data_IF_477166175804
#
_entry.id   IF_477166175804
#
_cell.length_a   1.000
_cell.length_b   1.000
_cell.length_c   1.000
_cell.angle_alpha   90.00
_cell.angle_beta   90.00
_cell.angle_gamma   90.00
#
_symmetry.space_group_name_H-M   'P 1'
#
loop_
_entity.id
_entity.type
_entity.pdbx_description
1 polymer ?
#
# COMPACT_ATOMS: atom_id res chain seq x y z
N UNK A 1 34.63 59.48 -17.40
CA UNK A 1 34.68 59.23 -18.96
C UNK A 1 32.99 58.41 -19.31
N UNK A 2 32.14 59.11 -20.27
CA UNK A 2 31.22 58.37 -20.41
C UNK A 2 31.30 56.87 -21.48
N UNK A 3 30.58 56.26 -21.28
CA UNK A 3 29.80 55.56 -22.37
C UNK A 3 28.44 54.68 -22.01
N UNK A 4 27.45 55.29 -22.51
CA UNK A 4 26.16 54.56 -22.52
C UNK A 4 26.35 53.69 -24.09
N UNK A 5 25.47 52.45 -23.85
CA UNK A 5 24.99 51.85 -24.86
C UNK A 5 23.43 51.73 -25.15
N UNK A 6 22.74 52.80 -25.85
CA UNK A 6 21.72 52.37 -26.91
C UNK A 6 20.20 51.59 -26.30
N UNK A 7 19.45 52.05 -26.62
CA UNK A 7 18.27 52.18 -26.44
C UNK A 7 17.32 51.12 -27.74
N UNK A 8 17.28 50.07 -27.55
CA UNK A 8 16.23 48.99 -28.57
C UNK A 8 14.76 49.62 -28.61
N UNK A 9 14.32 49.85 -29.61
CA UNK A 9 13.09 50.21 -29.95
C UNK A 9 12.32 48.99 -30.70
N UNK A 10 11.57 48.07 -29.13
CA UNK A 10 10.80 47.16 -29.81
C UNK A 10 9.26 46.76 -29.05
N UNK A 11 8.28 47.91 -29.52
CA UNK A 11 7.14 47.84 -29.15
C UNK A 11 6.22 46.97 -30.06
N UNK A 12 6.01 45.63 -29.12
CA UNK A 12 5.67 44.94 -29.83
C UNK A 12 3.84 44.79 -29.38
N UNK A 13 3.04 45.51 -29.78
CA UNK A 13 1.89 45.44 -29.81
C UNK A 13 0.97 44.54 -29.01
N UNK A 14 0.27 44.28 -27.41
CA UNK A 14 0.30 43.33 -27.12
C UNK A 14 -1.47 43.60 -27.61
N UNK A 15 -2.09 41.95 -27.92
CA UNK A 15 -3.73 42.16 -28.18
C UNK A 15 -4.69 42.63 -27.13
N UNK A 16 -5.32 43.69 -27.51
CA UNK A 16 -6.80 44.21 -26.53
C UNK A 16 -7.39 42.81 -26.37
N UNK A 17 -7.25 41.98 -25.90
CA UNK A 17 -8.00 40.82 -24.77
C UNK A 17 -8.85 41.48 -23.82
N UNK A 18 -9.77 42.21 -24.03
CA UNK A 18 -10.71 42.90 -22.94
C UNK A 18 -11.84 41.63 -22.26
N UNK A 19 -10.86 41.03 -21.74
CA UNK A 19 -11.37 39.53 -21.01
C UNK A 19 -12.08 40.00 -19.83
N UNK A 20 -13.57 40.37 -19.91
CA UNK A 20 -14.56 40.54 -18.31
C UNK A 20 -13.88 39.84 -17.08
N UNK A 21 -13.14 40.92 -16.29
CA UNK A 21 -12.56 40.42 -15.18
C UNK A 21 -13.60 40.59 -14.20
N UNK A 22 -14.05 38.76 -13.47
CA UNK A 22 -14.42 38.37 -12.29
C UNK A 22 -14.98 39.81 -11.44
N UNK A 23 -16.21 39.62 -11.09
CA UNK A 23 -16.18 40.47 -10.04
C UNK A 23 -16.04 39.78 -8.73
N UNK A 24 -14.44 40.51 -8.41
CA UNK A 24 -13.78 40.17 -7.10
C UNK A 24 -14.56 40.89 -5.75
N UNK A 25 -14.58 39.52 -4.99
CA UNK A 25 -15.33 39.91 -3.60
C UNK A 25 -14.33 40.67 -3.19
N UNK A 26 -15.20 41.94 -2.35
CA UNK A 26 -14.55 42.64 -1.11
C UNK A 26 -13.47 42.45 -0.47
N UNK A 27 -13.53 41.08 -0.06
CA UNK A 27 -12.32 40.68 0.71
C UNK A 27 -10.89 40.59 -0.26
N UNK A 28 -10.99 39.93 -1.55
CA UNK A 28 -10.39 39.95 -2.28
C UNK A 28 -9.35 40.85 -2.94
N UNK A 29 -10.22 42.14 -3.53
CA UNK A 29 -9.59 43.08 -3.83
C UNK A 29 -9.13 43.66 -2.66
N UNK A 30 -8.92 43.67 -1.23
CA UNK A 30 -8.37 43.94 0.06
C UNK A 30 -6.96 43.42 -0.08
N UNK A 31 -7.27 42.33 -0.20
CA UNK A 31 -5.47 41.56 -0.66
C UNK A 31 -4.65 41.47 -1.36
N UNK A 32 -5.46 41.70 -2.74
CA UNK A 32 -4.56 42.50 -3.80
C UNK A 32 -4.17 43.58 -3.78
N UNK A 33 -4.66 44.58 -3.03
CA UNK A 33 -4.32 45.84 -2.33
C UNK A 33 -2.85 45.11 -1.55
N UNK A 34 -3.24 44.44 -0.79
CA UNK A 34 -1.82 44.46 0.48
C UNK A 34 -0.55 43.42 -0.44
N UNK A 35 -0.81 42.59 -1.56
CA UNK A 35 -0.01 42.24 -2.15
C UNK A 35 1.09 43.23 -2.84
N UNK A 36 -0.10 44.30 -4.16
CA UNK A 36 0.36 45.13 -4.76
C UNK A 36 1.53 46.18 -3.59
N UNK A 37 1.03 46.39 -2.44
CA UNK A 37 1.86 47.28 -1.85
C UNK A 37 3.35 46.64 -0.87
N UNK A 38 3.42 45.10 -1.57
CA UNK A 38 4.71 44.65 -0.75
C UNK A 38 5.89 45.14 -1.44
N UNK A 39 6.99 45.69 -0.45
CA UNK A 39 8.01 45.52 -1.27
C UNK A 39 9.00 44.43 -1.31
N UNK A 40 9.54 44.15 -3.07
CA UNK A 40 10.32 43.35 -2.77
C UNK A 40 9.53 42.14 -3.69
N UNK A 41 10.01 40.98 -3.96
CA UNK A 41 9.56 39.66 -4.84
C UNK A 41 8.84 39.32 -4.16
N UNK A 42 7.81 38.46 -4.94
CA UNK A 42 7.09 37.34 -4.03
C UNK A 42 7.40 36.07 -3.63
N UNK A 43 7.60 35.59 -2.44
CA UNK A 43 7.52 34.79 -1.60
C UNK A 43 7.98 33.18 -2.50
N UNK A 44 9.26 32.56 -2.26
CA UNK A 44 9.38 31.69 -3.27
C UNK A 44 8.44 30.35 -3.18
N UNK A 45 8.36 29.26 -4.02
CA UNK A 45 7.44 28.50 -3.66
C UNK A 45 7.98 27.15 -2.66
N UNK A 46 9.07 27.46 -2.02
CA UNK A 46 9.51 26.38 -1.59
C UNK A 46 8.83 25.57 -0.46
N UNK A 47 7.63 26.58 0.23
CA UNK A 47 6.88 26.45 1.43
C UNK A 47 4.96 26.24 0.83
N UNK A 48 5.12 26.69 -0.60
CA UNK A 48 3.58 26.58 -1.04
C UNK A 48 2.98 24.67 -1.18
N UNK A 49 2.14 24.11 -0.41
CA UNK A 49 1.59 23.39 -0.52
C UNK A 49 1.55 22.60 -2.29
N UNK A 50 2.35 21.56 -2.44
CA UNK A 50 2.29 21.23 -3.81
C UNK A 50 0.84 20.44 -4.20
N UNK A 51 -0.23 21.55 -4.83
CA UNK A 51 -1.76 21.15 -5.84
C UNK A 51 -1.25 20.01 -6.64
N UNK A 52 -1.62 19.15 -6.63
CA UNK A 52 -0.65 17.65 -7.96
C UNK A 52 -1.91 18.01 -9.06
N UNK A 53 -1.30 19.17 -9.88
CA UNK A 53 -1.97 19.47 -11.02
C UNK A 53 -1.46 18.05 -11.76
N UNK A 54 -2.07 17.11 -12.84
CA UNK A 54 -1.12 16.66 -13.66
C UNK A 54 -0.81 17.05 -14.24
N UNK A 55 0.51 17.12 -15.06
CA UNK A 55 0.69 17.22 -16.37
C UNK A 55 0.98 15.98 -16.52
N UNK A 56 0.59 15.50 -17.71
CA UNK A 56 1.06 14.69 -18.76
C UNK A 56 2.25 15.13 -18.87
N UNK A 57 3.80 14.44 -18.78
CA UNK A 57 4.85 14.85 -19.31
C UNK A 57 4.88 14.04 -20.47
N UNK A 58 5.33 14.93 -21.33
CA UNK A 58 6.12 14.35 -22.79
C UNK A 58 7.02 13.84 -22.62
N UNK A 59 7.07 12.76 -23.43
CA UNK A 59 8.41 11.83 -23.56
C UNK A 59 10.08 12.84 -23.57
N UNK A 60 10.73 13.12 -22.70
CA UNK A 60 12.35 13.84 -22.59
C UNK A 60 13.56 13.10 -22.57
N UNK A 61 14.22 12.95 -23.15
CA UNK A 61 15.36 12.63 -22.61
C UNK A 61 15.75 12.44 -21.26
N UNK A 62 15.26 11.36 -20.31
CA UNK A 62 16.00 11.19 -18.66
C UNK A 62 17.54 11.18 -19.09
N UNK A 63 17.56 11.85 -17.83
CA UNK A 63 19.62 11.90 -17.59
C UNK A 63 19.70 10.74 -16.53
N UNK A 64 21.15 10.03 -17.34
CA UNK A 64 21.56 8.46 -17.29
C UNK A 64 21.53 8.45 -15.72
N UNK A 65 21.85 9.71 -14.79
CA UNK A 65 22.19 9.68 -13.13
C UNK A 65 20.79 9.71 -12.33
N UNK A 66 19.62 9.81 -13.37
CA UNK A 66 18.45 9.64 -12.39
C UNK A 66 17.96 8.08 -13.10
N UNK A 67 17.51 7.23 -11.83
CA UNK A 67 17.43 6.16 -12.31
C UNK A 67 16.05 5.88 -12.49
N UNK A 68 15.35 5.04 -12.66
CA UNK A 68 13.71 4.59 -13.51
C UNK A 68 13.08 4.61 -12.20
N UNK A 69 12.28 5.87 -11.93
CA UNK A 69 11.33 6.61 -11.21
C UNK A 69 9.96 6.38 -11.67
N UNK A 70 9.50 5.10 -12.27
CA UNK A 70 8.45 5.46 -12.79
C UNK A 70 7.83 3.68 -11.68
N UNK A 71 6.47 4.64 -11.31
CA UNK A 71 5.70 3.78 -10.19
C UNK A 71 5.27 2.75 -10.91
N UNK A 72 5.27 1.46 -10.23
CA UNK A 72 4.87 -0.32 -10.50
C UNK A 72 3.58 0.08 -9.46
N UNK A 73 2.56 -0.68 -10.23
CA UNK A 73 1.46 -0.72 -9.74
C UNK A 73 0.95 -2.00 -8.98
N UNK A 74 1.08 -2.02 -7.20
CA UNK A 74 1.03 -2.82 -6.11
C UNK A 74 0.34 -4.23 -6.25
N UNK A 75 -0.76 -3.73 -7.25
CA UNK A 75 -1.35 -5.43 -7.45
C UNK A 75 -1.21 -5.40 -9.27
N UNK A 76 -1.38 -6.80 -9.21
CA UNK A 76 -1.56 -7.30 -10.72
C UNK A 76 -2.90 -7.13 -11.02
N UNK A 77 -3.18 -6.05 -11.95
CA UNK A 77 -4.64 -6.20 -13.19
C UNK A 77 -4.22 -7.04 -14.21
N UNK A 78 -4.27 -7.93 -14.13
CA UNK A 78 -4.27 -8.84 -15.50
C UNK A 78 -4.77 -7.72 -16.72
N UNK A 79 -4.34 -7.88 -17.98
CA UNK A 79 -4.56 -6.81 -18.88
C UNK A 79 -5.84 -7.56 -19.40
N UNK A 80 -7.05 -7.05 -18.97
CA UNK A 80 -8.34 -7.26 -20.13
C UNK A 80 -8.24 -6.92 -21.16
N UNK A 81 -7.86 -8.16 -22.13
CA UNK A 81 -7.93 -7.57 -23.62
C UNK A 81 -9.01 -8.82 -23.90
N UNK A 82 -9.80 -8.33 -25.02
CA UNK A 82 -10.93 -8.31 -25.19
C UNK A 82 -10.92 -9.88 -26.36
N UNK A 83 -12.14 -10.25 -25.65
CA UNK A 83 -12.89 -11.79 -27.22
C UNK A 83 -12.06 -12.19 -28.50
N UNK A 84 -11.93 -13.08 -28.42
CA UNK A 84 -11.97 -14.11 -29.72
C UNK A 84 -11.42 -15.55 -28.25
N UNK A 85 -12.38 -16.18 -28.97
CA UNK A 85 -12.80 -18.32 -28.59
C UNK A 85 -12.58 -18.88 -29.85
N UNK A 86 -12.49 -20.21 -30.05
CA UNK A 86 -11.55 -20.80 -28.70
C UNK A 86 -10.48 -21.66 -29.85
N UNK A 87 -9.38 -22.75 -28.89
CA UNK A 87 -8.59 -23.95 -28.96
C UNK A 87 -9.02 -24.19 -27.47
N UNK A 88 -9.03 -25.50 -27.89
CA UNK A 88 -9.18 -26.22 -26.53
C UNK A 88 -7.55 -26.70 -26.42
N UNK A 89 -6.90 -25.95 -25.55
CA UNK A 89 -5.22 -26.17 -24.74
C UNK A 89 -5.61 -26.88 -24.07
N UNK A 90 -5.04 -28.12 -23.95
CA UNK A 90 -4.96 -29.10 -22.73
C UNK A 90 -4.67 -28.15 -21.77
N UNK A 91 -5.44 -29.34 -20.73
CA UNK A 91 -5.67 -29.21 -19.14
C UNK A 91 -4.12 -28.71 -18.49
N UNK A 92 -3.45 -27.04 -18.78
CA UNK A 92 -1.82 -27.32 -18.21
C UNK A 92 -2.31 -27.11 -16.60
N UNK A 93 -1.97 -28.44 -16.35
CA UNK A 93 -1.70 -28.90 -14.78
C UNK A 93 -1.21 -27.59 -13.76
N UNK A 94 -2.47 -27.27 -13.33
CA UNK A 94 -1.91 -25.88 -12.39
C UNK A 94 -0.57 -26.27 -11.37
N UNK A 95 -0.06 -25.26 -11.56
CA UNK A 95 1.21 -24.77 -10.86
C UNK A 95 1.32 -25.93 -9.27
N UNK A 96 1.44 -26.75 -9.01
CA UNK A 96 1.62 -27.07 -7.81
C UNK A 96 2.16 -26.29 -7.21
N UNK A 97 1.23 -25.22 -6.16
CA UNK A 97 2.07 -24.49 -5.43
C UNK A 97 2.74 -25.18 -4.79
N UNK A 98 4.27 -25.01 -4.03
CA UNK A 98 5.05 -25.73 -3.19
C UNK A 98 4.59 -25.67 -2.00
N UNK A 99 4.73 -26.74 -0.67
CA UNK A 99 3.60 -27.17 -0.26
C UNK A 99 3.82 -26.40 1.35
N UNK A 100 4.73 -25.42 0.75
CA UNK A 100 5.20 -23.91 1.77
C UNK A 100 4.37 -22.72 1.62
N UNK A 101 3.81 -22.85 0.36
CA UNK A 101 3.28 -21.78 -0.40
C UNK A 101 1.78 -22.07 0.16
N UNK A 102 1.59 -23.23 0.62
CA UNK A 102 0.40 -23.51 0.66
C UNK A 102 -0.15 -23.39 2.11
N UNK A 103 0.66 -23.50 2.94
CA UNK A 103 0.82 -23.38 4.46
C UNK A 103 1.03 -21.81 4.55
N UNK A 104 1.82 -21.07 3.56
CA UNK A 104 1.82 -19.43 3.97
C UNK A 104 0.43 -19.00 4.02
N UNK A 105 -0.37 -19.74 2.78
CA UNK A 105 -1.84 -19.26 2.32
C UNK A 105 -2.93 -19.70 3.58
N UNK A 106 -2.35 -20.62 4.19
CA UNK A 106 -3.21 -20.54 5.21
C UNK A 106 -3.14 -20.13 6.21
N UNK A 107 -2.15 -19.97 6.76
CA UNK A 107 -1.86 -18.94 7.88
C UNK A 107 -2.16 -17.41 7.70
N UNK A 108 -1.66 -16.85 6.27
CA UNK A 108 -2.70 -15.47 6.12
C UNK A 108 -4.09 -15.33 5.93
N UNK A 109 -4.92 -16.61 5.66
CA UNK A 109 -5.77 -16.86 6.02
C UNK A 109 -6.94 -16.89 7.39
N UNK A 110 -6.06 -17.02 8.18
CA UNK A 110 -5.91 -17.54 9.35
C UNK A 110 -5.86 -16.10 9.82
N UNK A 111 -4.65 -15.84 9.58
CA UNK A 111 -4.72 -13.65 10.29
C UNK A 111 -5.56 -13.18 9.94
N UNK A 112 -6.72 -13.14 8.92
CA UNK A 112 -7.24 -12.04 8.08
C UNK A 112 -8.55 -12.50 8.80
N UNK A 113 -8.88 -13.88 9.65
CA UNK A 113 -9.89 -14.35 10.11
C UNK A 113 -9.99 -13.31 11.50
N UNK A 114 -8.79 -13.68 12.44
CA UNK A 114 -8.52 -13.00 13.42
C UNK A 114 -8.53 -11.62 13.55
N UNK A 115 -8.22 -10.93 12.41
CA UNK A 115 -8.37 -9.67 12.29
C UNK A 115 -9.76 -8.55 11.32
N UNK A 116 -10.61 -9.81 11.69
CA UNK A 116 -11.95 -9.51 10.50
C UNK A 116 -12.81 -8.31 11.72
N UNK A 117 -12.93 -7.08 11.33
CA UNK A 117 -13.70 -6.63 12.44
C UNK A 117 -15.36 -7.02 12.99
N UNK A 118 -15.65 -7.82 11.60
CA UNK A 118 -17.43 -8.07 11.55
C UNK A 118 -17.20 -9.64 12.61
N UNK A 119 -16.45 -10.12 13.08
CA UNK A 119 -16.13 -11.36 13.95
C UNK A 119 -15.78 -10.78 14.97
N UNK A 120 -14.87 -10.07 15.67
CA UNK A 120 -14.67 -9.55 16.79
C UNK A 120 -16.03 -8.35 17.51
N UNK A 121 -16.49 -7.66 16.43
CA UNK A 121 -17.53 -7.37 17.09
C UNK A 121 -18.60 -8.10 17.41
N UNK A 122 -18.53 -9.48 16.61
CA UNK A 122 -19.78 -10.36 17.76
C UNK A 122 -19.74 -11.16 18.62
N UNK A 123 -18.33 -11.30 18.68
CA UNK A 123 -17.50 -11.60 20.11
C UNK A 123 -17.81 -10.77 20.89
N UNK A 124 -17.45 -9.94 21.16
CA UNK A 124 -17.36 -8.54 22.30
C UNK A 124 -19.12 -8.93 22.28
N UNK A 125 -20.05 -8.56 21.46
CA UNK A 125 -21.60 -8.86 22.04
C UNK A 125 -22.36 -9.76 22.84
N UNK A 126 -20.83 -10.78 22.66
CA UNK A 126 -22.00 -12.20 22.64
C UNK A 126 -20.80 -12.11 24.27
N UNK A 127 -19.82 -11.47 24.62
CA UNK A 127 -19.46 -11.10 26.20
C UNK A 127 -20.09 -9.85 26.94
N UNK A 128 -20.67 -9.09 26.06
CA UNK A 128 -21.62 -8.78 26.85
C UNK A 128 -23.03 -9.24 26.98
N UNK A 129 -23.11 -9.92 26.76
CA UNK A 129 -24.56 -10.96 26.70
C UNK A 129 -25.57 -10.08 25.81
N UNK A 130 -25.42 -9.37 24.68
CA UNK A 130 -26.01 -9.14 23.83
C UNK A 130 -27.13 -9.95 23.16
N UNK A 131 -28.13 -10.14 22.86
CA UNK A 131 -28.82 -10.94 21.40
C UNK A 131 -28.18 -10.16 19.79
N UNK A 132 -27.74 -11.66 19.53
CA UNK A 132 -27.24 -11.65 18.47
C UNK A 132 -28.34 -12.39 17.54
N UNK A 133 -28.48 -12.08 15.93
CA UNK A 133 -29.12 -12.11 15.56
C UNK A 133 -29.14 -13.86 15.26
N UNK A 134 -30.02 -14.90 14.63
CA UNK A 134 -29.86 -16.04 14.40
C UNK A 134 -28.87 -16.22 12.69
N UNK A 135 -28.85 -15.28 12.15
CA UNK A 135 -28.22 -14.61 10.71
C UNK A 135 -26.17 -14.89 11.40
N UNK A 136 -26.58 -13.89 12.15
CA UNK A 136 -25.26 -13.61 12.60
C UNK A 136 -24.50 -14.66 13.58
N UNK A 137 -25.11 -15.51 14.33
CA UNK A 137 -25.29 -16.84 15.06
C UNK A 137 -24.41 -17.84 13.83
N UNK A 138 -25.23 -18.20 13.10
CA UNK A 138 -24.54 -19.23 11.92
C UNK A 138 -23.59 -18.72 11.52
N UNK A 139 -23.49 -17.21 10.79
CA UNK A 139 -22.23 -16.80 10.01
C UNK A 139 -20.98 -17.03 11.41
N UNK A 140 -21.05 -16.51 12.46
CA UNK A 140 -19.71 -16.88 13.32
C UNK A 140 -19.99 -18.27 13.81
N UNK A 141 -20.35 -19.35 13.59
CA UNK A 141 -20.08 -20.57 13.71
C UNK A 141 -19.60 -20.91 12.50
N UNK A 142 -19.84 -20.42 11.11
CA UNK A 142 -19.31 -20.90 9.78
C UNK A 142 -17.91 -20.52 10.31
N UNK A 143 -17.07 -19.47 10.43
CA UNK A 143 -16.37 -18.84 11.01
C UNK A 143 -15.25 -19.34 11.81
N UNK A 144 -15.67 -19.27 13.00
CA UNK A 144 -15.28 -20.56 14.01
C UNK A 144 -14.51 -21.91 13.75
N UNK A 145 -16.18 -22.77 12.99
CA UNK A 145 -15.68 -23.92 11.87
C UNK A 145 -14.56 -23.86 11.00
N UNK A 146 -14.53 -23.00 10.53
CA UNK A 146 -12.74 -22.42 9.44
C UNK A 146 -11.82 -22.26 9.67
N UNK A 147 -11.94 -21.55 11.16
CA UNK A 147 -10.63 -20.76 11.91
C UNK A 147 -10.27 -22.82 12.10
N UNK A 148 -10.79 -23.36 12.72
CA UNK A 148 -10.70 -24.65 13.53
C UNK A 148 -9.60 -25.88 12.54
N UNK A 149 -10.66 -25.44 10.68
CA UNK A 149 -10.29 -26.30 10.19
C UNK A 149 -8.86 -25.98 9.83
N UNK A 150 -8.78 -24.61 9.34
CA UNK A 150 -7.25 -24.21 9.82
C UNK A 150 -6.25 -24.37 10.24
N UNK A 151 -5.90 -24.22 11.34
CA UNK A 151 -5.15 -24.51 12.55
C UNK A 151 -5.02 -26.42 12.90
N UNK A 152 -5.83 -27.16 11.98
CA UNK A 152 -5.78 -28.30 12.05
C UNK A 152 -4.85 -28.82 10.22
N UNK A 153 -5.00 -27.87 9.22
CA UNK A 153 -4.40 -28.01 8.31
C UNK A 153 -3.36 -27.52 8.48
N UNK A 154 -2.81 -26.25 8.97
CA UNK A 154 -0.89 -25.99 9.64
C UNK A 154 -0.55 -26.88 10.65
N UNK A 155 -1.32 -28.03 11.19
CA UNK A 155 -0.91 -28.76 12.32
C UNK A 155 -0.57 -28.02 13.56
N UNK A 156 -1.33 -27.22 13.71
CA UNK A 156 -1.35 -26.21 15.17
C UNK A 156 -2.08 -27.10 15.95
N UNK A 157 -3.14 -28.24 15.91
CA UNK A 157 -4.15 -28.49 16.61
C UNK A 157 -3.81 -29.18 18.01
N UNK A 158 -3.67 -28.46 19.44
CA UNK A 158 -3.35 -28.93 20.69
C UNK A 158 -3.54 -30.34 20.42
N UNK A 159 -4.49 -30.95 19.63
CA UNK A 159 -4.61 -32.70 20.35
C UNK A 159 -3.55 -32.97 19.84
N UNK A 160 -2.93 -32.98 18.53
CA UNK A 160 -1.89 -34.09 17.91
C UNK A 160 -0.51 -33.67 18.84
N UNK A 161 -0.06 -33.00 19.36
CA UNK A 161 1.29 -32.38 19.86
C UNK A 161 1.41 -32.26 21.72
N UNK A 162 0.50 -32.36 22.31
CA UNK A 162 1.02 -32.69 23.10
C UNK A 162 2.10 -34.26 23.76
N UNK A 163 3.21 -34.13 23.39
CA UNK A 163 4.27 -34.76 23.79
C UNK A 163 4.15 -34.99 25.14
N UNK A 164 3.51 -36.03 25.65
CA UNK A 164 3.12 -36.45 27.14
C UNK A 164 4.61 -36.24 28.19
N UNK A 165 5.76 -36.29 27.30
CA UNK A 165 7.36 -36.46 28.07
C UNK A 165 8.05 -35.29 27.43
N UNK A 166 7.96 -34.43 28.34
CA UNK A 166 9.10 -33.12 28.59
C UNK A 166 10.32 -33.54 27.98
N UNK A 167 10.95 -34.82 27.20
CA UNK A 167 12.32 -35.22 26.59
C UNK A 167 11.65 -34.92 25.61
N UNK A 168 10.39 -35.75 24.36
CA UNK A 168 10.03 -35.59 23.73
C UNK A 168 10.24 -34.25 23.19
N UNK A 169 9.86 -33.15 23.97
CA UNK A 169 9.06 -31.88 23.34
C UNK A 169 10.64 -31.31 22.91
N UNK A 170 11.95 -31.59 24.00
CA UNK A 170 13.35 -30.95 23.98
C UNK A 170 13.91 -31.67 23.20
N UNK A 171 13.62 -32.85 22.42
CA UNK A 171 14.12 -33.31 21.26
C UNK A 171 14.03 -33.18 20.11
N UNK A 172 12.78 -32.95 20.11
CA UNK A 172 12.00 -32.25 18.63
C UNK A 172 12.17 -30.80 18.73
N UNK A 173 12.66 -29.97 19.44
CA UNK A 173 13.26 -28.54 19.60
C UNK A 173 14.79 -28.63 18.89
N UNK A 174 15.66 -29.53 19.66
CA UNK A 174 16.39 -29.60 19.05
C UNK A 174 17.43 -29.96 17.67
N UNK A 175 16.25 -31.03 17.15
CA UNK A 175 16.35 -31.40 15.81
C UNK A 175 15.65 -30.76 14.86
N UNK A 176 14.87 -29.58 14.92
CA UNK A 176 14.30 -28.75 14.34
C UNK A 176 14.49 -27.40 14.12
N UNK A 177 14.76 -26.62 15.38
CA UNK A 177 14.99 -25.47 15.52
C UNK A 177 15.80 -25.54 16.24
N UNK A 178 16.73 -25.92 16.89
CA UNK A 178 17.93 -26.08 17.15
C UNK A 178 18.92 -25.11 15.90
N UNK A 179 19.73 -24.64 15.26
CA UNK A 179 20.63 -24.81 14.47
C UNK A 179 22.33 -24.45 15.42
N UNK A 180 22.65 -25.16 15.43
CA UNK A 180 24.40 -24.92 16.46
C UNK A 180 24.96 -23.98 15.84
N UNK A 181 25.31 -24.00 14.41
CA UNK A 181 26.15 -22.74 13.61
C UNK A 181 25.71 -21.53 13.96
N UNK A 182 24.11 -21.01 14.20
CA UNK A 182 23.82 -19.82 14.64
C UNK A 182 24.09 -19.04 15.79
N UNK A 183 24.40 -20.14 16.56
CA UNK A 183 25.28 -19.48 17.88
C UNK A 183 26.58 -19.04 18.44
N UNK A 184 27.31 -19.98 16.92
CA UNK A 184 28.91 -19.65 17.36
C UNK A 184 29.58 -18.20 16.88
N UNK A 185 28.74 -17.12 16.51
CA UNK A 185 29.81 -16.39 15.80
C UNK A 185 30.09 -15.18 17.09
N UNK A 186 29.47 -15.02 18.19
CA UNK A 186 29.50 -14.25 19.08
C UNK A 186 30.62 -14.68 20.66
N UNK A 187 31.14 -15.97 21.04
CA UNK A 187 31.95 -16.35 21.54
C UNK A 187 33.15 -16.78 21.07
N UNK A 188 33.53 -16.67 19.85
CA UNK A 188 34.98 -17.02 19.06
C UNK A 188 35.49 -15.54 19.50
N UNK A 189 36.01 -15.51 20.42
CA UNK A 189 36.89 -14.34 20.96
C UNK A 189 38.03 -14.94 21.82
N UNK A 190 39.70 -15.15 21.44
CA UNK A 190 40.50 -15.84 22.00
C UNK A 190 41.12 -16.82 21.25
#
# INVERSE_FOLDING_TARGET
MATKPEKSAGNAKRPDNKKKKPAFSAQEAREQKKQAKRKGLRPGARNSAETQEQKNQSVKNKDARVGSRKPVALVAEAPVAVVKAPKPAAPKAEPQMPPEQQLAKWERELEKLENDDRLNALLDKLELEQPISEEDQEWLDKKLARHQELLKLLGLNEEEKVASDPDELLQRFIESDFDPNQFDSRYKED
#
